data_IF_075075361652
#
_entry.id   IF_075075361652
#
_cell.length_a   1.000
_cell.length_b   1.000
_cell.length_c   1.000
_cell.angle_alpha   90.00
_cell.angle_beta   90.00
_cell.angle_gamma   90.00
#
_symmetry.space_group_name_H-M   'P 1'
#
loop_
_entity.id
_entity.type
_entity.pdbx_description
1 polymer ?
#
# COMPACT_ATOMS: atom_id res chain seq x y z
N UNK A 1 -50.13 -53.86 -5.10
CA UNK A 1 -49.97 -52.62 -4.10
C UNK A 1 -48.92 -52.96 -3.42
N UNK A 2 -47.72 -52.09 -3.16
CA UNK A 2 -46.34 -52.17 -2.40
C UNK A 2 -45.21 -52.54 -3.50
N UNK A 3 -44.75 -51.61 -4.29
CA UNK A 3 -43.49 -50.54 -3.59
C UNK A 3 -42.42 -50.68 -3.00
N UNK A 4 -41.38 -51.21 -3.93
CA UNK A 4 -40.33 -51.78 -3.50
C UNK A 4 -39.27 -50.92 -3.37
N UNK A 5 -39.23 -49.78 -1.98
CA UNK A 5 -38.64 -48.45 -1.94
C UNK A 5 -36.83 -48.46 -2.19
N UNK A 6 -36.30 -47.78 -2.97
CA UNK A 6 -34.94 -47.31 -3.55
C UNK A 6 -33.92 -47.48 -2.11
N UNK A 7 -33.32 -47.72 -2.39
CA UNK A 7 -32.07 -48.66 -1.34
C UNK A 7 -30.55 -47.86 -1.57
N UNK A 8 -30.99 -46.64 -2.30
CA UNK A 8 -29.50 -46.06 -3.06
C UNK A 8 -29.14 -44.46 -2.40
N UNK A 9 -29.55 -44.48 -1.48
CA UNK A 9 -29.28 -42.76 -1.00
C UNK A 9 -28.67 -42.57 0.57
N UNK A 10 -27.89 -42.95 0.59
CA UNK A 10 -27.51 -42.85 2.25
C UNK A 10 -25.86 -43.56 2.08
N UNK A 11 -24.92 -42.54 0.78
CA UNK A 11 -23.22 -43.02 0.82
C UNK A 11 -23.55 -41.08 0.13
N UNK A 12 -23.82 -39.92 0.82
CA UNK A 12 -23.10 -38.87 0.26
C UNK A 12 -23.64 -38.00 1.54
N UNK A 13 -22.81 -38.12 2.76
CA UNK A 13 -22.25 -36.65 3.45
C UNK A 13 -20.94 -36.68 3.60
N UNK A 14 -19.91 -38.03 3.12
CA UNK A 14 -18.69 -37.88 3.31
C UNK A 14 -17.92 -37.72 2.17
N UNK A 15 -18.24 -36.84 1.41
CA UNK A 15 -17.27 -36.38 0.12
C UNK A 15 -17.38 -34.40 0.06
N UNK A 16 -18.16 -34.18 1.60
CA UNK A 16 -18.50 -32.93 1.18
C UNK A 16 -17.24 -32.15 2.18
N UNK A 17 -16.39 -32.62 2.76
CA UNK A 17 -15.21 -32.01 3.10
C UNK A 17 -14.05 -32.20 2.83
N UNK A 18 -13.50 -32.75 1.42
CA UNK A 18 -12.74 -32.15 1.03
C UNK A 18 -12.22 -30.68 0.28
N UNK A 19 -13.23 -29.94 0.24
CA UNK A 19 -12.87 -28.18 -0.35
C UNK A 19 -12.46 -27.64 0.50
N UNK A 20 -12.08 -27.47 1.85
CA UNK A 20 -10.65 -26.81 2.41
C UNK A 20 -9.48 -27.38 2.17
N UNK A 21 -9.50 -27.09 0.61
CA UNK A 21 -8.39 -26.62 0.23
C UNK A 21 -8.62 -24.78 0.26
N UNK A 22 -7.97 -24.35 1.55
CA UNK A 22 -7.69 -23.37 1.51
C UNK A 22 -6.68 -22.77 0.67
N UNK A 23 -7.25 -21.71 -0.66
CA UNK A 23 -6.81 -21.05 -1.49
C UNK A 23 -5.44 -20.11 -0.53
N UNK A 24 -4.28 -20.80 -0.60
CA UNK A 24 -3.51 -20.22 -0.14
C UNK A 24 -2.65 -19.79 -1.33
N UNK A 25 -2.58 -18.51 -1.45
CA UNK A 25 -2.19 -17.63 -2.52
C UNK A 25 -0.55 -17.54 -1.45
N UNK A 26 0.26 -17.67 -2.40
CA UNK A 26 2.17 -17.66 -2.08
C UNK A 26 1.91 -15.78 -2.03
N UNK A 27 1.21 -14.89 -2.00
CA UNK A 27 0.83 -13.52 -2.25
C UNK A 27 0.69 -12.74 -1.19
N UNK A 28 0.46 -13.21 0.07
CA UNK A 28 0.09 -12.21 0.89
C UNK A 28 -0.31 -13.10 2.20
N UNK A 29 0.38 -13.25 3.58
CA UNK A 29 0.43 -13.54 4.91
C UNK A 29 1.64 -14.50 4.95
N UNK A 30 2.35 -13.83 6.50
CA UNK A 30 3.50 -14.90 7.42
C UNK A 30 4.92 -15.18 6.57
N UNK A 31 4.83 -14.91 5.15
CA UNK A 31 5.82 -15.34 4.58
C UNK A 31 5.95 -14.28 3.44
N UNK A 32 6.29 -13.05 3.15
CA UNK A 32 6.65 -12.50 1.90
C UNK A 32 7.79 -13.41 0.92
N UNK A 33 6.95 -13.99 -0.10
CA UNK A 33 8.17 -14.02 -1.43
C UNK A 33 7.82 -12.95 -2.30
N UNK A 34 9.93 -12.83 -2.31
CA UNK A 34 10.25 -12.02 -3.30
C UNK A 34 9.79 -11.93 -4.31
N UNK A 35 8.95 -12.67 -5.08
CA UNK A 35 8.88 -13.36 -6.84
C UNK A 35 7.52 -12.82 -7.14
N UNK A 36 7.93 -11.85 -7.84
CA UNK A 36 6.56 -10.16 -8.39
C UNK A 36 6.95 -8.88 -8.19
N UNK A 37 5.88 -8.17 -8.80
CA UNK A 37 6.01 -6.96 -8.47
C UNK A 37 4.73 -6.48 -6.80
N UNK A 38 5.45 -5.92 -5.91
CA UNK A 38 4.88 -5.75 -4.72
C UNK A 38 4.45 -4.45 -4.29
N UNK A 39 3.69 -3.91 -3.74
CA UNK A 39 2.68 -2.84 -3.21
C UNK A 39 2.97 -2.19 -2.07
N UNK A 40 3.46 -1.10 -1.46
CA UNK A 40 3.27 -1.31 0.28
C UNK A 40 2.61 0.40 -0.06
N UNK A 41 1.03 0.20 0.39
CA UNK A 41 0.37 1.44 0.39
C UNK A 41 0.75 2.14 2.07
N UNK A 42 0.92 3.70 2.32
CA UNK A 42 1.22 4.59 3.43
C UNK A 42 0.20 5.27 3.15
N UNK A 43 -0.54 5.25 3.97
CA UNK A 43 -1.72 6.47 4.54
C UNK A 43 -1.58 7.16 5.64
N UNK A 44 -2.01 8.43 5.45
CA UNK A 44 -1.69 9.23 6.63
C UNK A 44 -1.81 8.67 8.19
N UNK A 45 -2.67 7.59 7.90
CA UNK A 45 -3.37 6.80 9.72
C UNK A 45 -2.07 5.80 9.66
N UNK A 46 -1.25 5.90 8.70
CA UNK A 46 -0.26 4.58 9.44
C UNK A 46 0.67 4.89 8.18
N UNK A 47 1.48 5.72 8.15
CA UNK A 47 2.60 6.12 7.22
C UNK A 47 3.46 4.91 7.93
N UNK A 48 4.43 4.43 6.65
CA UNK A 48 5.50 3.51 6.86
C UNK A 48 6.72 3.59 5.80
N UNK A 49 7.38 3.00 6.67
CA UNK A 49 8.75 2.71 6.47
C UNK A 49 9.41 1.73 5.88
N UNK A 50 9.88 1.47 4.58
CA UNK A 50 10.53 -0.14 3.83
C UNK A 50 11.95 -0.22 4.30
N UNK A 51 12.43 -1.57 4.87
CA UNK A 51 13.32 -2.06 5.00
C UNK A 51 13.73 -3.36 4.75
N UNK A 52 15.10 -3.60 3.74
CA UNK A 52 15.33 -4.55 3.26
C UNK A 52 16.54 -5.31 4.08
N UNK A 53 16.54 -6.03 4.72
CA UNK A 53 17.88 -6.88 5.49
C UNK A 53 18.30 -8.00 4.70
N UNK A 54 19.49 -7.97 5.04
CA UNK A 54 20.31 -9.10 4.32
C UNK A 54 20.41 -10.12 5.81
N UNK A 55 20.03 -11.39 4.98
CA UNK A 55 20.21 -12.14 6.29
C UNK A 55 21.59 -12.81 6.59
N UNK A 56 22.54 -12.42 5.80
CA UNK A 56 23.88 -13.43 5.32
C UNK A 56 24.81 -12.18 6.56
N UNK A 57 24.62 -10.78 6.63
CA UNK A 57 25.27 -10.15 7.16
C UNK A 57 24.48 -9.62 8.06
N UNK A 58 23.14 -9.63 8.63
CA UNK A 58 22.30 -9.14 9.68
C UNK A 58 21.98 -7.18 9.33
N UNK A 59 22.49 -6.90 8.09
CA UNK A 59 22.86 -5.57 7.59
C UNK A 59 21.72 -5.48 7.45
N UNK A 60 21.15 -3.58 7.27
CA UNK A 60 20.23 -2.99 6.44
C UNK A 60 20.70 -2.59 5.11
N UNK A 61 20.23 -3.55 3.78
CA UNK A 61 20.73 -3.31 2.66
C UNK A 61 19.94 -2.32 2.03
N UNK A 62 18.58 -1.63 2.15
CA UNK A 62 17.91 -0.26 2.03
C UNK A 62 16.82 -0.03 2.72
N UNK A 63 16.57 1.03 2.76
CA UNK A 63 15.81 1.90 3.96
C UNK A 63 15.02 2.93 2.83
N UNK A 64 13.94 3.01 3.17
CA UNK A 64 13.18 4.36 2.38
C UNK A 64 11.80 4.48 3.29
N UNK A 65 11.49 5.85 3.47
CA UNK A 65 10.45 6.35 4.28
C UNK A 65 9.57 6.43 3.12
N UNK A 66 8.16 6.39 3.41
CA UNK A 66 7.21 6.27 2.14
C UNK A 66 6.49 7.36 2.52
N UNK A 67 5.94 8.64 1.98
CA UNK A 67 5.12 9.45 2.32
C UNK A 67 3.69 9.11 2.48
N UNK A 68 3.15 9.82 3.59
CA UNK A 68 2.00 9.79 3.41
C UNK A 68 0.83 9.82 2.38
N UNK A 69 -0.08 9.28 1.85
CA UNK A 69 -0.75 9.08 0.71
C UNK A 69 -0.10 8.67 -0.38
N UNK A 70 1.17 7.84 -0.17
CA UNK A 70 1.91 7.26 -1.47
C UNK A 70 2.15 5.75 -1.02
N UNK A 71 2.64 5.12 -2.30
CA UNK A 71 2.80 3.87 -2.44
C UNK A 71 4.17 3.67 -2.87
N UNK A 72 5.19 2.99 -2.47
CA UNK A 72 5.94 1.89 -2.78
C UNK A 72 5.59 0.97 -3.48
N UNK A 73 6.17 0.63 -4.91
CA UNK A 73 5.88 -0.07 -5.69
C UNK A 73 7.40 -0.86 -6.11
N UNK A 74 7.87 -1.79 -5.50
CA UNK A 74 9.17 -2.98 -6.06
C UNK A 74 9.21 -4.14 -6.50
N UNK A 75 9.85 -4.63 -7.30
CA UNK A 75 10.33 -5.64 -8.29
C UNK A 75 11.95 -6.18 -8.14
N UNK A 76 12.29 -7.64 -8.05
CA UNK A 76 12.70 -7.87 -7.84
C UNK A 76 13.48 -8.62 -9.44
N UNK A 77 14.76 -8.59 -9.67
CA UNK A 77 14.93 -9.10 -10.74
C UNK A 77 16.53 -10.31 -10.46
N UNK A 78 16.27 -11.09 -10.47
CA UNK A 78 16.81 -12.19 -9.94
C UNK A 78 18.37 -12.38 -11.50
N UNK A 79 19.73 -12.41 -11.13
CA UNK A 79 20.75 -12.07 -11.88
C UNK A 79 21.23 -10.26 -12.31
N UNK A 80 20.23 -9.80 -12.05
CA UNK A 80 20.84 -8.24 -12.67
C UNK A 80 21.23 -7.29 -11.72
N UNK A 81 22.39 -7.76 -10.24
CA UNK A 81 22.92 -7.18 -9.54
C UNK A 81 24.15 -6.77 -9.82
N UNK A 82 25.09 -6.20 -9.43
CA UNK A 82 26.61 -6.00 -9.32
C UNK A 82 27.54 -6.73 -9.57
N UNK A 83 27.45 -7.83 -7.85
CA UNK A 83 28.46 -8.58 -7.50
C UNK A 83 27.56 -10.32 -7.38
N UNK A 84 28.21 -11.18 -8.18
CA UNK A 84 27.53 -12.71 -8.06
C UNK A 84 27.56 -13.13 -7.09
N UNK A 85 27.99 -13.13 -6.20
CA UNK A 85 28.13 -13.66 -4.96
C UNK A 85 27.60 -12.58 -3.52
N UNK A 86 27.87 -11.55 -3.61
CA UNK A 86 27.42 -10.57 -2.45
C UNK A 86 25.87 -10.03 -2.75
N UNK A 87 25.87 -9.58 -3.83
CA UNK A 87 24.64 -9.34 -4.03
C UNK A 87 23.99 -8.79 -5.82
N UNK A 88 23.73 -10.53 -6.50
CA UNK A 88 23.47 -11.13 -7.14
C UNK A 88 21.79 -10.59 -8.04
N UNK A 89 21.35 -10.36 -6.92
CA UNK A 89 19.87 -9.66 -7.47
C UNK A 89 19.98 -7.95 -7.64
N UNK A 90 18.79 -7.65 -8.69
CA UNK A 90 18.61 -6.18 -8.42
C UNK A 90 17.11 -5.92 -7.98
N UNK A 91 17.06 -4.98 -7.34
CA UNK A 91 15.59 -4.20 -6.92
C UNK A 91 15.70 -3.25 -7.35
N UNK A 92 14.65 -3.34 -8.53
CA UNK A 92 14.04 -2.06 -8.77
C UNK A 92 12.73 -1.23 -8.16
N UNK A 93 12.51 -0.29 -8.21
CA UNK A 93 11.56 0.83 -6.96
C UNK A 93 10.65 1.96 -7.45
N UNK A 94 9.87 2.36 -7.30
CA UNK A 94 9.11 3.78 -7.08
C UNK A 94 8.33 3.70 -6.28
N UNK A 95 8.22 5.33 -6.34
CA UNK A 95 7.11 5.59 -4.93
C UNK A 95 5.79 6.37 -5.82
N UNK A 96 4.93 5.89 -5.75
CA UNK A 96 3.68 6.50 -6.39
C UNK A 96 2.63 7.24 -5.64
N UNK A 97 1.82 7.83 -6.15
CA UNK A 97 0.41 8.39 -5.67
C UNK A 97 -0.52 7.02 -5.22
N UNK A 98 -1.04 6.97 -4.13
CA UNK A 98 -2.16 6.01 -3.86
C UNK A 98 -3.17 5.51 -4.93
N UNK A 99 -3.46 4.36 -5.35
CA UNK A 99 -4.06 4.22 -6.71
C UNK A 99 -3.53 4.25 -7.39
N UNK A 100 -2.76 4.70 -8.03
CA UNK A 100 -1.77 4.69 -9.42
C UNK A 100 -1.38 3.08 -9.51
N UNK A 101 -2.32 2.39 -10.89
CA UNK A 101 -2.11 1.39 -11.31
C UNK A 101 -1.27 0.86 -12.40
N UNK A 102 -0.55 1.89 -13.11
CA UNK A 102 0.67 1.61 -14.20
C UNK A 102 1.35 2.79 -13.92
N UNK A 103 3.14 2.39 -14.33
CA UNK A 103 3.70 3.26 -13.79
C UNK A 103 5.49 2.31 -14.15
N UNK A 104 6.42 2.97 -14.43
CA UNK A 104 7.85 2.29 -14.45
C UNK A 104 8.59 2.83 -13.65
N UNK A 105 9.09 1.87 -12.98
CA UNK A 105 10.24 2.01 -11.97
C UNK A 105 11.70 2.26 -12.44
N UNK A 106 11.89 3.83 -12.13
CA UNK A 106 12.94 4.15 -12.37
C UNK A 106 14.25 4.40 -11.75
N UNK A 107 13.75 4.03 -9.83
CA UNK A 107 15.20 3.68 -8.89
C UNK A 107 15.61 2.27 -9.67
N UNK A 108 16.83 2.24 -9.25
CA UNK A 108 17.64 0.51 -8.74
C UNK A 108 18.37 0.26 -7.96
N UNK A 109 18.74 -1.04 -7.44
CA UNK A 109 19.81 -0.87 -6.38
C UNK A 109 20.23 -2.44 -6.44
N UNK A 110 21.80 -2.80 -6.15
CA UNK A 110 21.91 -4.17 -5.86
C UNK A 110 21.03 -4.66 -4.78
N UNK A 111 21.09 -6.09 -4.68
CA UNK A 111 20.36 -6.23 -3.24
C UNK A 111 20.84 -8.01 -3.09
N UNK A 112 20.96 -8.31 -2.50
CA UNK A 112 21.18 -10.17 -2.07
C UNK A 112 19.86 -10.95 -2.66
N UNK A 113 20.76 -12.14 -2.77
CA UNK A 113 20.06 -13.45 -2.99
C UNK A 113 18.47 -13.19 -2.31
N UNK A 114 17.34 -14.02 -3.13
CA UNK A 114 16.00 -14.06 -2.56
C UNK A 114 15.72 -14.39 -1.64
N UNK A 115 16.70 -15.86 -1.31
CA UNK A 115 17.17 -16.72 -0.29
C UNK A 115 17.56 -15.95 1.21
N UNK A 116 18.55 -14.91 0.93
CA UNK A 116 19.09 -14.01 1.27
C UNK A 116 18.83 -13.22 2.02
N UNK A 117 17.69 -12.31 1.85
CA UNK A 117 17.21 -11.10 2.12
C UNK A 117 15.79 -11.45 2.68
N UNK A 118 15.45 -10.04 3.44
CA UNK A 118 14.02 -10.47 3.98
C UNK A 118 13.49 -8.87 4.05
N UNK A 119 12.41 -8.41 3.30
CA UNK A 119 11.53 -7.32 3.10
C UNK A 119 10.34 -7.13 4.28
N UNK A 120 11.45 -6.27 5.46
CA UNK A 120 10.33 -5.63 6.43
C UNK A 120 9.82 -4.09 6.29
N UNK A 121 8.54 -4.24 7.35
CA UNK A 121 8.25 -3.18 6.75
C UNK A 121 7.65 -2.32 8.26
N UNK A 122 7.66 -1.58 8.86
CA UNK A 122 7.11 -0.56 10.43
C UNK A 122 6.08 0.56 10.03
N UNK A 123 5.41 0.33 10.95
CA UNK A 123 4.24 1.57 10.87
C UNK A 123 5.28 2.90 12.11
N UNK A 124 5.51 4.07 11.27
CA UNK A 124 6.10 5.38 11.52
C UNK A 124 4.90 5.62 13.33
N UNK A 125 5.24 5.89 14.31
CA UNK A 125 4.57 6.93 14.96
C UNK A 125 3.96 8.41 14.80
N UNK A 126 3.33 8.66 15.00
CA UNK A 126 2.37 9.91 14.07
C UNK A 126 1.55 10.01 12.87
N UNK A 127 0.05 10.58 13.17
CA UNK A 127 -0.57 11.09 11.94
C UNK A 127 0.32 11.92 11.01
N UNK A 128 0.52 11.32 10.02
CA UNK A 128 1.82 12.53 8.47
C UNK A 128 0.92 13.18 7.56
N UNK A 129 0.23 13.85 7.70
CA UNK A 129 -0.57 14.47 6.75
C UNK A 129 0.26 14.50 5.16
N UNK A 130 -0.97 14.38 4.26
CA UNK A 130 -0.72 14.09 2.97
C UNK A 130 -0.17 14.89 2.37
N UNK A 131 1.33 14.92 1.40
CA UNK A 131 1.41 16.54 1.04
C UNK A 131 0.37 17.09 -0.15
N UNK A 132 0.22 18.70 -0.17
CA UNK A 132 -1.37 18.51 -0.99
C UNK A 132 -0.86 18.38 -2.71
N UNK A 133 -1.81 17.77 -3.26
CA UNK A 133 -2.04 17.04 -4.38
C UNK A 133 -1.98 18.40 -5.10
N UNK A 134 -0.95 18.44 -6.32
CA UNK A 134 -0.71 19.85 -7.25
C UNK A 134 -1.78 20.06 -7.80
N UNK A 135 -2.87 19.61 -7.82
CA UNK A 135 -4.22 19.69 -8.56
C UNK A 135 -5.23 20.85 -7.74
N UNK A 136 -4.76 21.16 -6.59
CA UNK A 136 -5.20 21.76 -5.49
C UNK A 136 -4.61 23.15 -5.53
N UNK A 137 -3.74 24.03 -6.52
CA UNK A 137 -3.37 25.00 -6.52
C UNK A 137 -4.31 26.12 -5.95
N UNK A 138 -5.53 26.09 -6.47
CA UNK A 138 -6.20 27.18 -6.20
C UNK A 138 -7.50 26.98 -4.90
N UNK A 139 -6.58 26.33 -3.73
CA UNK A 139 -8.11 26.05 -2.46
C UNK A 139 -8.21 26.98 -1.99
N UNK A 140 -9.26 27.51 -1.72
CA UNK A 140 -10.06 28.49 -1.03
C UNK A 140 -10.62 28.08 0.36
N UNK A 141 -10.05 27.01 0.73
CA UNK A 141 -10.41 26.52 2.45
C UNK A 141 -9.42 26.78 3.53
N UNK A 142 -8.17 27.03 2.68
CA UNK A 142 -6.88 27.80 3.84
C UNK A 142 -7.42 28.98 4.79
N UNK A 143 -6.81 28.68 5.99
CA UNK A 143 -7.32 29.46 6.80
C UNK A 143 -6.94 31.02 6.23
N UNK A 144 -6.13 31.73 5.41
CA UNK A 144 -5.88 32.59 4.79
C UNK A 144 -7.00 32.96 3.93
N UNK A 145 -7.60 32.44 3.41
CA UNK A 145 -8.86 32.46 2.45
C UNK A 145 -10.30 32.37 2.78
N UNK A 146 -9.91 32.64 4.54
CA UNK A 146 -11.62 32.59 5.27
C UNK A 146 -11.87 33.82 5.59
N UNK A 147 -13.19 34.09 5.21
CA UNK A 147 -13.57 35.59 5.24
C UNK A 147 -13.35 36.16 6.76
N UNK A 148 -13.56 37.18 6.68
CA UNK A 148 -13.17 37.81 8.48
C UNK A 148 -14.04 37.59 8.87
N UNK A 149 -15.46 37.45 8.94
CA UNK A 149 -16.52 36.73 9.93
C UNK A 149 -16.13 35.25 10.56
N UNK A 150 -15.32 34.68 9.81
CA UNK A 150 -15.40 33.41 10.22
C UNK A 150 -14.08 32.61 11.54
N UNK A 151 -14.79 32.02 12.21
CA UNK A 151 -13.59 31.77 13.43
C UNK A 151 -14.16 30.77 13.71
N UNK A 152 -12.59 29.83 14.33
CA UNK A 152 -12.13 28.34 14.79
C UNK A 152 -13.33 27.83 15.66
N UNK A 153 -13.95 28.35 16.64
CA UNK A 153 -14.60 27.72 17.18
C UNK A 153 -16.28 27.94 17.11
N UNK A 154 -16.38 28.15 16.20
CA UNK A 154 -17.67 28.65 15.08
C UNK A 154 -18.90 29.53 15.54
N UNK A 155 -18.47 30.60 15.15
CA UNK A 155 -19.31 31.60 15.67
C UNK A 155 -20.83 31.83 14.85
N UNK A 156 -21.73 32.74 15.32
CA UNK A 156 -22.69 33.45 15.04
C UNK A 156 -22.34 33.67 13.31
N UNK A 157 -23.33 33.32 12.28
CA UNK A 157 -23.49 33.67 10.98
C UNK A 157 -23.74 35.07 10.56
N UNK A 158 -22.79 36.22 10.30
CA UNK A 158 -23.01 37.53 10.01
C UNK A 158 -24.76 37.77 9.40
N UNK A 159 -25.64 38.44 9.96
CA UNK A 159 -27.22 38.74 10.30
C UNK A 159 -26.70 39.36 8.47
N UNK A 160 -27.72 38.74 7.56
CA UNK A 160 -27.92 39.12 6.17
C UNK A 160 -28.03 40.53 5.60
N UNK A 161 -26.52 40.29 4.54
CA UNK A 161 -25.99 41.80 3.95
C UNK A 161 -24.92 40.60 3.15
N UNK A 162 -23.92 40.34 3.14
CA UNK A 162 -22.48 39.81 2.70
C UNK A 162 -23.68 39.14 1.51
N UNK A 163 -23.74 39.93 0.46
CA UNK A 163 -23.31 39.41 -1.12
C UNK A 163 -22.28 38.70 -1.16
N UNK A 164 -22.43 37.56 -1.62
CA UNK A 164 -20.69 36.65 -1.89
C UNK A 164 -20.88 37.08 -3.03
N UNK A 165 -20.14 37.96 -3.22
CA UNK A 165 -19.69 37.89 -4.94
C UNK A 165 -18.52 37.17 -4.81
N UNK A 166 -18.70 35.92 -5.05
CA UNK A 166 -17.53 34.71 -5.66
C UNK A 166 -18.11 34.86 -7.18
N UNK A 167 -19.18 35.30 -7.79
CA UNK A 167 -19.93 34.95 -8.94
C UNK A 167 -20.26 36.27 -9.28
N UNK A 168 -19.99 37.52 -9.41
CA UNK A 168 -20.12 38.76 -10.30
C UNK A 168 -19.52 38.35 -11.47
N UNK A 169 -19.67 38.29 -12.53
CA UNK A 169 -19.59 38.57 -14.04
C UNK A 169 -20.27 39.58 -14.12
#
# INVERSE_FOLDING_TARGET
>A
MTQTRRLHTLLIPLAALTLLTGCHSPQGAFMPYTGGTQTLHSTETSPKTFRLIDLSTGETAFEIDIPAGHQLTYDFIEKGGDDPVSRPSLMRYEIFAIGTRTGRLRNSISVPAATARRADWYIRDGMEARPEPPEYRFRTDRVEDRPDWWSPRGGAMPNEGIKTTLYDN
#
